data_IF_663890452907
#
_entry.id   IF_663890452907
#
_cell.length_a   1.000
_cell.length_b   1.000
_cell.length_c   1.000
_cell.angle_alpha   90.00
_cell.angle_beta   90.00
_cell.angle_gamma   90.00
#
_symmetry.space_group_name_H-M   'P 1'
#
loop_
_entity.id
_entity.type
_entity.pdbx_description
1 polymer ?
#
# COMPACT_ATOMS: atom_id res chain seq x y z
N UNK A 1 -90.81 20.18 9.90
CA UNK A 1 -90.27 21.38 9.44
C UNK A 1 -89.03 21.56 10.08
N UNK A 2 -87.70 22.15 9.53
CA UNK A 2 -86.83 23.24 10.42
C UNK A 2 -86.46 22.42 11.79
N UNK A 3 -84.40 22.80 12.20
CA UNK A 3 -83.76 23.09 11.61
C UNK A 3 -82.39 22.37 11.95
N UNK A 4 -81.40 22.40 10.82
CA UNK A 4 -80.52 22.27 11.54
C UNK A 4 -79.33 23.14 12.28
N UNK A 5 -78.23 22.82 12.61
CA UNK A 5 -77.08 23.39 13.48
C UNK A 5 -76.23 22.20 14.11
N UNK A 6 -74.60 22.25 13.28
CA UNK A 6 -73.52 22.51 13.46
C UNK A 6 -72.67 22.14 14.29
N UNK A 7 -71.68 21.59 14.04
CA UNK A 7 -70.52 21.41 14.46
C UNK A 7 -69.93 20.63 15.67
N UNK A 8 -69.05 19.34 16.10
CA UNK A 8 -68.69 19.26 16.91
C UNK A 8 -67.26 18.07 16.11
N UNK A 9 -66.32 18.98 15.55
CA UNK A 9 -65.21 18.33 14.90
C UNK A 9 -64.38 18.10 16.06
N UNK A 10 -63.12 16.98 16.10
CA UNK A 10 -61.86 16.81 16.50
C UNK A 10 -61.84 16.28 17.87
N UNK A 11 -61.29 15.30 18.60
CA UNK A 11 -60.15 14.96 18.83
C UNK A 11 -59.59 13.65 19.27
N UNK A 12 -59.45 12.63 17.99
CA UNK A 12 -58.85 11.42 18.31
C UNK A 12 -57.45 11.85 18.07
N UNK A 13 -56.83 11.93 19.08
CA UNK A 13 -55.58 11.75 19.36
C UNK A 13 -54.94 10.40 19.27
N UNK A 14 -54.66 10.00 17.82
CA UNK A 14 -54.03 9.22 17.84
C UNK A 14 -52.36 9.87 17.52
N UNK A 15 -51.95 9.03 18.78
CA UNK A 15 -50.52 8.93 19.31
C UNK A 15 -50.06 8.28 18.00
N UNK A 16 -49.71 9.23 16.82
CA UNK A 16 -48.69 8.69 16.14
C UNK A 16 -47.03 8.37 17.05
N UNK A 17 -46.90 7.80 17.20
CA UNK A 17 -45.45 7.59 17.55
C UNK A 17 -44.65 7.93 16.21
N UNK A 18 -44.17 9.15 15.80
CA UNK A 18 -43.05 9.09 14.95
C UNK A 18 -42.05 8.59 15.32
N UNK A 19 -41.95 7.36 15.82
CA UNK A 19 -39.89 6.94 15.67
C UNK A 19 -39.53 7.06 14.02
N UNK A 20 -39.38 8.66 14.15
CA UNK A 20 -37.98 9.13 13.88
C UNK A 20 -36.87 8.03 13.83
N UNK A 21 -36.74 6.95 13.40
CA UNK A 21 -35.64 6.10 12.71
C UNK A 21 -34.79 6.82 12.26
N UNK A 22 -33.99 8.10 13.84
CA UNK A 22 -32.59 8.71 13.02
C UNK A 22 -31.65 7.16 13.23
N UNK A 23 -31.85 6.74 11.82
CA UNK A 23 -30.17 5.81 11.63
C UNK A 23 -29.62 6.97 11.24
N UNK A 24 -28.69 7.26 12.36
CA UNK A 24 -27.40 7.36 12.53
C UNK A 24 -26.83 7.57 11.10
N UNK A 25 -26.75 8.78 10.41
CA UNK A 25 -25.74 8.43 9.06
C UNK A 25 -24.51 8.11 9.42
N UNK A 26 -24.59 6.70 9.65
CA UNK A 26 -23.10 6.51 9.86
C UNK A 26 -22.22 6.63 8.73
N UNK A 27 -21.09 7.73 8.73
CA UNK A 27 -20.75 8.17 7.55
C UNK A 27 -19.60 7.46 7.48
N UNK A 28 -18.79 6.96 5.95
CA UNK A 28 -17.55 6.48 5.96
C UNK A 28 -16.45 6.89 6.65
N UNK A 29 -16.30 8.36 7.07
CA UNK A 29 -15.14 8.95 8.02
C UNK A 29 -15.37 8.50 9.07
N UNK A 30 -16.55 8.36 9.50
CA UNK A 30 -16.47 8.00 11.02
C UNK A 30 -16.50 6.37 11.28
N UNK A 31 -16.72 5.86 9.99
CA UNK A 31 -16.29 4.57 10.09
C UNK A 31 -15.13 4.00 9.70
N UNK A 32 -13.89 4.70 8.94
CA UNK A 32 -12.34 4.28 9.28
C UNK A 32 -12.08 4.24 10.20
N UNK A 33 -12.54 4.77 11.41
CA UNK A 33 -11.81 5.39 12.91
C UNK A 33 -12.44 4.10 13.42
N UNK A 34 -13.43 3.58 12.95
CA UNK A 34 -13.62 2.37 14.52
C UNK A 34 -13.52 0.83 13.74
N UNK A 35 -12.18 -0.12 14.56
CA UNK A 35 -11.86 -1.16 13.87
C UNK A 35 -12.80 -2.47 13.61
N UNK A 36 -14.19 -2.88 14.63
CA UNK A 36 -15.43 -3.56 13.87
C UNK A 36 -15.82 -3.26 12.75
N UNK A 37 -15.94 -1.77 12.41
CA UNK A 37 -17.00 -1.26 11.72
C UNK A 37 -16.36 -1.56 9.74
N UNK A 38 -15.06 -1.19 10.26
CA UNK A 38 -14.53 -1.26 8.67
C UNK A 38 -14.31 -2.49 8.42
N UNK A 39 -13.55 -3.62 9.28
CA UNK A 39 -13.70 -4.84 8.95
C UNK A 39 -15.02 -5.97 8.48
N UNK A 40 -16.26 -5.53 8.67
CA UNK A 40 -17.22 -5.34 8.10
C UNK A 40 -17.63 -5.26 6.60
N UNK A 41 -17.56 -4.01 6.41
CA UNK A 41 -17.46 -3.19 5.19
C UNK A 41 -16.25 -3.91 4.22
N UNK A 42 -14.87 -3.92 4.79
CA UNK A 42 -13.88 -5.06 3.73
C UNK A 42 -14.33 -5.98 3.39
N UNK A 43 -15.11 -7.23 4.16
CA UNK A 43 -15.55 -8.59 3.79
C UNK A 43 -16.78 -8.27 3.01
N UNK A 44 -17.25 -7.10 3.05
CA UNK A 44 -18.77 -7.40 2.32
C UNK A 44 -18.31 -7.21 0.61
N UNK A 45 -16.92 -5.94 0.70
CA UNK A 45 -16.48 -5.60 -0.62
C UNK A 45 -15.94 -7.17 -1.06
N UNK A 46 -15.80 -8.20 -0.90
CA UNK A 46 -15.40 -9.57 -1.16
C UNK A 46 -14.01 -9.96 -0.97
N UNK A 47 -13.25 -8.96 0.16
CA UNK A 47 -11.67 -9.88 0.45
C UNK A 47 -12.16 -10.38 1.84
N UNK A 48 -11.27 -11.53 1.87
CA UNK A 48 -11.12 -12.88 2.64
C UNK A 48 -10.03 -12.94 3.72
N UNK A 49 -9.98 -13.97 4.39
CA UNK A 49 -8.85 -14.54 5.09
C UNK A 49 -8.09 -13.37 5.81
N UNK A 50 -6.65 -13.77 5.49
CA UNK A 50 -5.79 -12.80 5.50
C UNK A 50 -5.61 -11.34 5.40
N UNK A 51 -6.41 -10.92 4.15
CA UNK A 51 -6.09 -10.10 3.42
C UNK A 51 -7.05 -9.49 3.90
N UNK A 52 -8.48 -9.57 4.66
CA UNK A 52 -9.22 -8.82 5.44
C UNK A 52 -8.16 -7.23 6.39
N UNK A 53 -7.40 -8.68 7.28
CA UNK A 53 -6.48 -7.69 8.23
C UNK A 53 -5.51 -6.71 7.54
N UNK A 54 -4.83 -6.93 6.68
CA UNK A 54 -3.90 -6.43 6.22
C UNK A 54 -4.74 -5.38 5.28
N UNK A 55 -5.49 -5.15 5.02
CA UNK A 55 -6.36 -3.87 4.14
C UNK A 55 -7.31 -3.15 5.13
N UNK A 56 -7.16 -3.62 6.52
CA UNK A 56 -7.87 -3.32 7.70
C UNK A 56 -6.54 -2.14 8.51
N UNK A 57 -5.43 -2.71 8.43
CA UNK A 57 -4.17 -2.15 9.14
C UNK A 57 -4.01 -1.34 7.91
N UNK A 58 -3.90 -1.47 6.99
CA UNK A 58 -3.63 -0.24 5.76
C UNK A 58 -4.41 1.20 5.98
N UNK A 59 -5.14 0.85 6.08
CA UNK A 59 -6.79 2.01 5.79
C UNK A 59 -6.07 2.75 7.33
N UNK A 60 -6.30 1.66 8.62
CA UNK A 60 -6.08 2.82 9.75
C UNK A 60 -4.38 3.25 10.22
N UNK A 61 -3.80 2.91 9.28
CA UNK A 61 -2.01 3.61 8.93
C UNK A 61 -2.06 4.53 8.66
N UNK A 62 -2.76 4.80 7.40
CA UNK A 62 -2.90 6.05 6.24
C UNK A 62 -3.91 6.90 7.16
N UNK A 63 -4.90 6.85 7.71
CA UNK A 63 -5.75 7.44 8.66
C UNK A 63 -4.82 7.86 9.67
N UNK A 64 -4.29 7.14 10.20
CA UNK A 64 -3.44 7.59 11.30
C UNK A 64 -2.05 8.70 10.68
N UNK A 65 -1.48 8.24 9.77
CA UNK A 65 -0.59 8.61 8.92
C UNK A 65 -1.01 10.48 9.02
N UNK A 66 -2.01 10.55 8.09
CA UNK A 66 -2.53 11.97 7.76
C UNK A 66 -3.41 12.98 8.82
N UNK A 67 -4.02 12.15 9.88
CA UNK A 67 -4.36 12.90 11.21
C UNK A 67 -3.45 13.83 11.89
N UNK A 68 -2.24 13.16 11.81
CA UNK A 68 -1.46 13.46 12.78
C UNK A 68 -0.97 14.74 12.97
N UNK A 69 -1.07 15.60 14.31
CA UNK A 69 -1.13 17.32 14.16
C UNK A 69 -2.53 17.64 13.60
N UNK A 70 -3.48 17.11 13.76
CA UNK A 70 -4.68 17.77 13.02
C UNK A 70 -5.88 17.33 13.72
N UNK A 71 -6.59 17.98 13.92
CA UNK A 71 -8.15 17.06 15.00
C UNK A 71 -8.87 16.08 14.89
N UNK A 72 -8.89 16.34 13.30
CA UNK A 72 -10.07 14.98 12.29
C UNK A 72 -9.04 14.84 10.71
N UNK A 73 -9.36 13.73 10.14
CA UNK A 73 -9.10 13.61 9.02
C UNK A 73 -9.15 14.59 7.89
N UNK A 74 -10.20 14.72 8.19
CA UNK A 74 -11.27 15.72 6.55
C UNK A 74 -10.18 17.30 7.22
N UNK A 75 -9.75 18.00 8.35
CA UNK A 75 -9.27 18.87 8.45
C UNK A 75 -8.20 18.81 7.72
N UNK A 76 -7.04 17.48 8.22
CA UNK A 76 -5.79 17.32 7.47
C UNK A 76 -5.93 17.25 6.07
N UNK A 77 -6.90 15.92 5.12
CA UNK A 77 -6.97 16.72 3.76
C UNK A 77 -7.18 17.95 3.41
N UNK A 78 -8.33 18.98 3.75
CA UNK A 78 -8.29 19.83 3.33
C UNK A 78 -6.66 20.74 3.77
N UNK A 79 -5.75 20.81 4.23
CA UNK A 79 -4.49 21.39 4.49
C UNK A 79 -3.69 20.68 3.44
N UNK A 80 -3.95 19.48 3.35
CA UNK A 80 -2.90 18.85 2.04
C UNK A 80 -3.43 18.92 1.01
N UNK A 81 -4.44 19.07 0.53
CA UNK A 81 -5.23 19.61 -0.86
C UNK A 81 -4.50 21.27 -1.34
N UNK A 82 -4.35 22.19 -0.07
CA UNK A 82 -4.25 23.38 -0.31
C UNK A 82 -2.49 23.46 -0.98
N UNK A 83 -1.65 22.13 -0.57
CA UNK A 83 -0.75 22.26 -1.34
C UNK A 83 -0.09 21.12 -1.99
N UNK A 84 -1.38 20.49 -2.40
CA UNK A 84 -0.54 19.24 -3.34
C UNK A 84 -0.92 19.74 -4.83
N UNK A 85 -0.17 18.92 -6.20
CA UNK A 85 -0.25 19.19 -7.17
C UNK A 85 -1.58 18.84 -7.94
N UNK A 86 -1.94 19.61 -8.79
CA UNK A 86 -3.53 19.47 -9.39
C UNK A 86 -4.03 17.90 -9.59
N UNK A 87 -3.08 17.14 -10.06
CA UNK A 87 -3.55 15.68 -9.67
C UNK A 87 -3.97 14.98 -8.92
N UNK A 88 -3.01 15.56 -7.28
CA UNK A 88 -3.55 14.73 -5.92
C UNK A 88 -4.59 15.50 -5.70
N UNK A 89 -4.65 16.90 -5.53
CA UNK A 89 -6.03 17.44 -5.77
C UNK A 89 -7.38 16.82 -5.55
N UNK A 90 -7.61 16.00 -6.86
CA UNK A 90 -8.48 15.42 -7.35
C UNK A 90 -8.91 14.10 -6.64
N UNK A 91 -7.69 13.16 -6.48
CA UNK A 91 -7.57 12.23 -4.94
C UNK A 91 -8.13 12.57 -3.66
N UNK A 92 -7.40 13.66 -3.67
CA UNK A 92 -8.03 14.27 -2.51
C UNK A 92 -9.48 14.64 -2.09
N UNK A 93 -9.68 15.46 -3.52
CA UNK A 93 -11.49 15.85 -3.35
C UNK A 93 -12.19 14.59 -3.64
N UNK A 94 -11.76 13.24 -4.20
CA UNK A 94 -12.53 12.12 -4.08
C UNK A 94 -12.57 11.83 -2.72
N UNK A 95 -11.64 11.27 -2.15
CA UNK A 95 -11.69 11.24 -0.69
C UNK A 95 -12.68 12.26 0.61
N UNK A 96 -12.14 12.96 0.56
CA UNK A 96 -13.01 14.18 1.38
C UNK A 96 -14.43 14.09 0.61
N UNK A 97 -14.87 13.77 0.07
CA UNK A 97 -16.52 13.89 -0.84
C UNK A 97 -16.20 12.76 -0.47
N UNK A 98 -16.20 10.98 -0.26
CA UNK A 98 -16.35 10.25 0.81
C UNK A 98 -16.43 9.88 1.84
N UNK A 99 -16.03 10.90 2.46
CA UNK A 99 -15.90 10.74 3.81
C UNK A 99 -17.54 11.20 4.63
N UNK A 100 -17.80 12.14 3.80
CA UNK A 100 -19.31 12.86 4.09
C UNK A 100 -20.32 11.70 3.35
N UNK A 101 -20.10 10.76 2.91
CA UNK A 101 -21.29 10.11 2.13
C UNK A 101 -21.18 8.90 3.59
N UNK A 102 -22.61 8.31 3.22
CA UNK A 102 -23.16 7.31 4.14
C UNK A 102 -22.34 6.04 3.84
N UNK A 103 -21.93 4.88 4.90
CA UNK A 103 -20.66 4.21 4.62
C UNK A 103 -21.33 2.88 3.67
N UNK A 104 -23.00 3.07 3.67
CA UNK A 104 -23.87 1.99 2.61
C UNK A 104 -23.36 2.85 1.42
N UNK A 105 -23.58 3.66 0.44
CA UNK A 105 -23.74 4.68 -0.56
C UNK A 105 -21.78 4.14 -0.82
N UNK A 106 -20.85 4.10 -0.50
CA UNK A 106 -19.21 3.96 -0.91
C UNK A 106 -19.33 2.27 -1.01
N UNK A 107 -19.51 1.83 -2.18
CA UNK A 107 -19.10 0.71 -2.21
C UNK A 107 -19.03 0.39 -3.57
N UNK A 108 -17.89 -1.05 -4.09
CA UNK A 108 -17.46 -1.67 -5.00
C UNK A 108 -16.31 -0.77 -5.21
N UNK A 109 -16.13 0.03 -6.26
CA UNK A 109 -15.01 0.41 -7.12
C UNK A 109 -15.12 2.36 -6.27
N UNK A 110 -16.33 2.98 -6.17
CA UNK A 110 -15.64 3.62 -5.15
C UNK A 110 -14.78 3.32 -4.07
N UNK A 111 -15.34 2.12 -3.09
CA UNK A 111 -14.74 2.05 -1.51
C UNK A 111 -13.18 1.34 -2.22
N UNK A 112 -13.25 1.08 -3.33
CA UNK A 112 -11.40 0.40 -3.99
C UNK A 112 -10.91 1.95 -4.42
N UNK A 113 -11.41 2.79 -5.00
CA UNK A 113 -10.84 4.14 -5.09
C UNK A 113 -10.53 4.88 -3.71
N UNK A 114 -11.11 5.10 -3.18
CA UNK A 114 -10.90 5.87 -2.21
C UNK A 114 -10.16 5.19 -0.69
N UNK A 115 -9.98 3.70 -0.94
CA UNK A 115 -9.39 3.24 0.19
C UNK A 115 -7.36 3.55 -0.47
N UNK A 116 -7.47 3.02 -2.01
CA UNK A 116 -6.30 3.14 -2.70
C UNK A 116 -5.47 4.93 -2.60
N UNK A 117 -6.68 5.55 -2.96
CA UNK A 117 -6.01 7.35 -3.06
C UNK A 117 -6.04 7.58 -1.57
N UNK A 118 -6.35 7.40 -0.52
CA UNK A 118 -6.04 7.36 0.77
C UNK A 118 -4.62 6.48 1.39
N UNK A 119 -4.79 5.63 0.91
CA UNK A 119 -3.32 4.54 0.88
C UNK A 119 -2.00 6.03 0.34
N UNK A 120 -2.63 6.06 -1.04
CA UNK A 120 -1.55 6.97 -1.51
C UNK A 120 -1.13 8.29 -1.35
N UNK A 121 -2.32 9.18 -0.62
CA UNK A 121 -2.24 10.53 0.04
C UNK A 121 -1.32 10.58 1.06
N UNK A 122 -1.87 9.49 2.16
CA UNK A 122 -1.00 9.22 3.06
C UNK A 122 0.59 8.62 3.00
N UNK A 123 1.14 7.83 2.09
CA UNK A 123 2.29 7.69 1.25
C UNK A 123 3.23 8.96 1.09
N UNK A 124 2.41 10.04 0.09
CA UNK A 124 2.80 11.15 0.01
C UNK A 124 2.97 12.15 0.81
N UNK A 125 1.94 12.46 1.55
CA UNK A 125 1.70 13.67 2.20
C UNK A 125 1.51 13.63 4.02
N UNK A 126 1.35 12.18 4.30
CA UNK A 126 1.62 11.75 6.07
C UNK A 126 2.59 12.33 6.83
N UNK A 127 2.21 12.75 7.65
CA UNK A 127 3.54 12.93 8.47
C UNK A 127 4.54 12.04 8.66
N UNK A 128 3.59 10.62 8.81
CA UNK A 128 4.42 9.16 9.04
C UNK A 128 4.78 8.49 7.71
N UNK A 129 4.75 9.67 6.11
CA UNK A 129 5.12 9.09 4.93
C UNK A 129 6.27 8.37 4.77
N UNK A 130 6.92 8.71 5.51
CA UNK A 130 8.83 8.16 5.51
C UNK A 130 8.52 6.75 6.97
N UNK A 131 7.69 6.98 7.44
CA UNK A 131 7.37 5.61 8.50
C UNK A 131 6.65 4.50 7.58
N UNK A 132 6.33 4.91 6.48
CA UNK A 132 5.39 3.95 6.06
C UNK A 132 5.35 3.96 4.59
N UNK A 133 5.49 2.50 4.42
CA UNK A 133 6.34 1.41 3.06
C UNK A 133 4.67 1.47 1.89
N UNK A 134 4.63 1.24 0.77
CA UNK A 134 3.71 0.99 -0.33
C UNK A 134 3.95 -0.58 -0.83
N UNK A 135 3.76 -1.30 0.59
CA UNK A 135 3.45 -2.69 -0.19
C UNK A 135 3.03 -3.31 -1.49
N UNK A 136 3.70 -3.84 -2.13
CA UNK A 136 3.06 -4.03 -3.40
C UNK A 136 3.40 -5.56 -4.03
N UNK A 137 3.65 -6.63 -2.90
CA UNK A 137 3.62 -8.11 -3.74
C UNK A 137 3.79 -9.29 -2.31
N UNK A 138 3.17 -10.38 -3.16
CA UNK A 138 2.75 -11.78 -3.13
C UNK A 138 1.81 -12.07 -1.70
N UNK A 139 1.54 -11.05 -1.18
CA UNK A 139 0.14 -11.28 0.18
C UNK A 139 -1.20 -10.46 -0.37
N UNK A 140 -0.77 -10.48 -2.11
CA UNK A 140 -2.31 -9.36 -2.44
C UNK A 140 -2.57 -9.89 -3.89
N UNK A 141 -2.48 -11.28 -4.01
CA UNK A 141 -3.30 -12.00 -5.19
C UNK A 141 -4.70 -11.83 -4.98
N UNK A 142 -4.99 -11.64 -3.99
CA UNK A 142 -6.32 -11.53 -3.83
C UNK A 142 -7.06 -10.08 -4.05
N UNK A 143 -6.06 -9.28 -2.64
CA UNK A 143 -6.38 -7.78 -3.22
C UNK A 143 -6.05 -6.83 -4.20
N UNK A 144 -4.91 -7.30 -4.85
CA UNK A 144 -4.73 -6.45 -6.04
C UNK A 144 -5.70 -6.97 -7.30
N UNK A 145 -6.36 -8.35 -7.06
CA UNK A 145 -7.40 -8.92 -8.07
C UNK A 145 -8.86 -8.10 -8.05
N UNK A 146 -9.21 -7.92 -6.88
CA UNK A 146 -10.09 -6.83 -5.92
C UNK A 146 -9.79 -5.41 -6.26
N UNK A 147 -8.48 -5.47 -6.96
CA UNK A 147 -8.07 -3.33 -7.25
C UNK A 147 -7.42 -2.61 -6.27
N UNK A 148 -7.38 -3.35 -5.05
CA UNK A 148 -6.63 -2.24 -3.98
C UNK A 148 -5.13 -2.12 -4.26
N UNK A 149 -4.40 -2.01 -4.73
CA UNK A 149 -3.16 -1.46 -5.24
C UNK A 149 -2.56 -0.36 -4.42
N UNK A 150 -2.51 0.04 -3.47
CA UNK A 150 -2.02 0.51 -2.68
C UNK A 150 -1.97 0.04 -1.14
N UNK A 151 -1.14 -0.48 -0.49
CA UNK A 151 -1.40 -1.12 0.74
C UNK A 151 -0.12 -0.39 1.72
N UNK A 152 -0.46 -0.11 2.74
CA UNK A 152 0.27 0.60 3.43
C UNK A 152 0.64 0.32 4.84
N UNK A 153 2.15 0.21 4.94
CA UNK A 153 2.45 -0.75 6.28
C UNK A 153 3.64 -0.06 6.81
N UNK A 154 3.18 0.24 8.01
CA UNK A 154 4.35 0.83 8.88
C UNK A 154 5.90 0.27 9.47
N UNK A 155 7.01 0.64 9.14
CA UNK A 155 8.54 0.51 8.79
C UNK A 155 8.28 0.48 10.72
N UNK A 156 9.01 -0.89 11.16
CA UNK A 156 9.48 -1.23 12.25
C UNK A 156 10.91 -0.60 12.49
N UNK A 157 11.71 -0.83 11.29
CA UNK A 157 13.00 -0.82 11.23
C UNK A 157 13.57 0.68 11.44
N UNK A 158 14.70 0.85 12.36
CA UNK A 158 14.70 2.12 12.14
C UNK A 158 16.43 2.36 11.31
N UNK A 159 16.74 1.35 10.54
CA UNK A 159 17.84 1.72 9.78
C UNK A 159 16.90 1.77 8.13
N UNK A 160 16.04 1.26 8.27
CA UNK A 160 14.91 1.10 7.10
C UNK A 160 14.38 2.55 7.41
N UNK A 161 14.02 2.95 7.99
CA UNK A 161 13.37 4.49 8.32
C UNK A 161 14.12 5.55 7.62
N UNK A 162 15.47 5.50 8.15
CA UNK A 162 16.76 6.77 7.64
C UNK A 162 16.62 6.88 6.25
N UNK A 163 16.69 5.10 5.30
CA UNK A 163 16.43 5.43 4.21
C UNK A 163 15.66 6.03 3.54
N UNK A 164 14.20 5.34 4.28
CA UNK A 164 13.22 6.13 3.59
C UNK A 164 13.09 7.58 3.63
N UNK A 165 13.57 8.03 4.86
CA UNK A 165 13.41 9.18 5.32
C UNK A 165 14.44 10.33 3.85
N UNK A 166 15.17 9.92 3.72
CA UNK A 166 15.92 10.25 2.22
C UNK A 166 15.60 10.38 0.78
N UNK A 167 14.55 9.72 0.80
CA UNK A 167 13.60 9.66 -0.73
C UNK A 167 13.01 10.80 -0.52
N UNK A 168 13.45 11.54 -1.82
CA UNK A 168 12.00 12.87 -2.02
C UNK A 168 10.37 12.51 -1.69
N UNK A 169 9.93 13.71 -1.19
CA UNK A 169 8.71 13.50 -1.19
C UNK A 169 7.81 13.43 -2.47
N UNK A 170 7.96 14.52 -3.35
CA UNK A 170 7.44 14.84 -4.58
C UNK A 170 7.56 14.35 -5.40
N UNK A 171 6.63 13.68 -6.10
CA UNK A 171 6.55 12.75 -7.71
C UNK A 171 7.71 12.59 -8.38
N UNK A 172 7.95 14.38 -8.54
CA UNK A 172 9.11 14.97 -9.31
C UNK A 172 10.35 14.72 -8.81
N UNK A 173 10.73 14.67 -7.59
CA UNK A 173 11.86 14.59 -6.51
C UNK A 173 12.00 13.30 -6.68
N UNK A 174 11.56 12.20 -7.02
CA UNK A 174 10.99 10.93 -6.92
C UNK A 174 11.71 10.19 -8.29
N UNK A 175 11.13 11.24 -9.20
CA UNK A 175 11.31 10.54 -10.29
C UNK A 175 13.47 10.63 -10.70
N UNK A 176 13.17 12.17 -10.40
CA UNK A 176 14.92 12.41 -10.57
C UNK A 176 15.33 12.12 -9.51
N UNK A 177 15.51 11.65 -8.45
CA UNK A 177 16.32 11.19 -7.68
C UNK A 177 16.08 9.22 -8.26
N UNK A 178 15.61 8.51 -9.36
CA UNK A 178 15.55 7.09 -9.66
C UNK A 178 16.62 7.15 -10.57
N UNK A 179 16.76 8.26 -11.42
CA UNK A 179 17.49 8.64 -12.80
C UNK A 179 18.39 8.88 -12.45
N UNK A 180 18.78 9.70 -11.29
CA UNK A 180 20.22 10.39 -10.75
C UNK A 180 21.04 8.12 -10.14
N UNK A 181 20.00 7.93 -9.30
CA UNK A 181 20.55 6.30 -8.67
C UNK A 181 20.93 5.48 -9.88
N UNK A 182 19.72 5.95 -10.95
CA UNK A 182 20.12 4.39 -11.81
C UNK A 182 21.22 4.68 -12.56
N UNK A 183 21.56 6.11 -13.23
CA UNK A 183 22.63 6.51 -13.64
C UNK A 183 23.91 5.61 -12.87
N UNK A 184 24.18 6.21 -11.63
CA UNK A 184 25.05 5.92 -10.96
C UNK A 184 25.42 4.44 -10.41
N UNK A 185 24.17 3.49 -11.03
CA UNK A 185 24.63 2.00 -11.08
C UNK A 185 24.04 1.25 -12.18
N UNK A 186 24.25 2.10 -13.16
CA UNK A 186 24.65 1.69 -14.73
C UNK A 186 23.38 0.59 -14.78
N UNK A 187 22.08 0.76 -14.21
CA UNK A 187 20.59 0.40 -14.45
C UNK A 187 20.26 1.06 -15.44
N UNK A 188 19.04 0.45 -16.33
CA UNK A 188 18.16 1.32 -17.22
C UNK A 188 17.66 1.75 -16.49
N UNK A 189 16.81 2.95 -16.41
CA UNK A 189 15.92 3.64 -16.17
C UNK A 189 14.71 3.66 -16.94
N UNK A 190 13.67 2.38 -16.17
CA UNK A 190 12.75 2.48 -16.67
C UNK A 190 11.35 2.94 -15.88
N UNK A 191 11.41 3.85 -14.74
CA UNK A 191 10.28 3.95 -14.08
C UNK A 191 9.31 4.46 -14.56
N UNK A 192 9.35 4.95 -15.74
CA UNK A 192 7.91 5.21 -16.59
C UNK A 192 6.86 3.90 -16.65
N UNK A 193 7.33 2.46 -16.43
CA UNK A 193 6.37 1.40 -16.48
C UNK A 193 5.59 1.25 -14.86
N UNK A 194 6.31 2.36 -13.81
CA UNK A 194 6.14 2.06 -12.39
C UNK A 194 4.98 3.24 -11.86
N UNK A 195 3.88 2.91 -11.32
CA UNK A 195 3.05 4.13 -11.00
C UNK A 195 3.41 4.66 -9.49
N UNK A 196 2.86 5.76 -9.22
CA UNK A 196 3.33 6.60 -7.97
C UNK A 196 4.12 5.95 -6.87
N UNK A 197 3.74 5.02 -6.14
CA UNK A 197 3.40 4.03 -4.87
C UNK A 197 4.81 3.24 -5.47
N UNK A 198 4.86 2.39 -6.67
CA UNK A 198 5.95 1.69 -7.11
C UNK A 198 7.10 2.66 -7.42
N UNK A 199 7.10 3.68 -7.50
CA UNK A 199 8.13 4.53 -8.21
C UNK A 199 9.31 4.74 -6.66
N UNK A 200 8.31 5.37 -5.80
CA UNK A 200 8.60 5.22 -4.34
C UNK A 200 9.46 4.14 -3.94
N UNK A 201 8.67 3.04 -3.62
CA UNK A 201 9.34 1.61 -3.31
C UNK A 201 10.59 1.41 -4.10
N UNK A 202 10.69 1.65 -5.56
CA UNK A 202 11.94 1.41 -6.24
C UNK A 202 12.96 2.62 -5.92
N UNK A 203 12.65 3.75 -5.63
CA UNK A 203 13.34 4.20 -4.83
C UNK A 203 13.94 4.01 -3.80
N UNK A 204 13.15 3.73 -2.89
CA UNK A 204 13.61 2.98 -1.59
C UNK A 204 14.60 2.13 -1.89
N UNK A 205 14.70 1.31 -2.69
CA UNK A 205 15.49 0.05 -3.01
C UNK A 205 17.25 0.84 -3.84
N UNK A 206 16.91 1.61 -4.69
CA UNK A 206 17.89 1.96 -5.76
C UNK A 206 18.79 2.40 -4.32
N UNK A 207 17.82 3.00 -3.47
CA UNK A 207 18.95 4.17 -2.20
C UNK A 207 19.83 3.11 -0.95
N UNK A 208 19.48 1.67 -1.30
CA UNK A 208 20.35 0.98 -0.63
C UNK A 208 21.83 0.79 -1.40
N UNK A 209 22.15 1.31 -3.08
CA UNK A 209 23.18 1.48 -3.36
C UNK A 209 24.53 2.66 -2.43
N UNK A 210 23.55 3.59 -2.19
CA UNK A 210 24.04 4.50 -1.11
C UNK A 210 25.33 4.41 -0.09
N UNK A 211 26.30 4.57 -0.08
CA UNK A 211 27.35 4.21 1.01
C UNK A 211 27.07 4.74 2.22
N UNK A 212 25.90 5.80 2.50
CA UNK A 212 25.16 5.58 3.90
C UNK A 212 24.24 4.79 4.22
N UNK A 213 23.94 3.90 3.33
CA UNK A 213 23.08 2.72 3.45
C UNK A 213 23.97 1.97 4.61
N UNK A 214 22.97 0.91 5.04
CA UNK A 214 24.10 -0.30 6.13
C UNK A 214 24.71 -1.19 4.76
N UNK A 215 25.24 -2.40 5.25
CA UNK A 215 25.84 -3.22 4.44
C UNK A 215 25.18 -3.89 3.96
N UNK A 216 24.43 -4.56 4.70
CA UNK A 216 23.36 -5.75 4.22
C UNK A 216 22.32 -5.24 3.45
N UNK A 217 21.85 -3.81 3.17
CA UNK A 217 20.92 -3.24 2.34
C UNK A 217 21.73 -3.30 0.86
N UNK A 218 22.75 -2.65 0.85
CA UNK A 218 24.16 -2.97 -0.21
C UNK A 218 24.44 -4.07 -0.97
N UNK A 219 24.15 -4.91 -0.01
CA UNK A 219 24.80 -6.39 -0.17
C UNK A 219 23.60 -6.90 -1.17
N UNK A 220 22.11 -6.48 -0.52
CA UNK A 220 20.91 -6.71 -1.20
C UNK A 220 20.58 -6.17 -2.42
N UNK A 221 20.93 -5.02 -2.56
CA UNK A 221 20.95 -3.82 -4.07
C UNK A 221 22.01 -4.51 -5.29
N UNK A 222 23.33 -5.18 -4.73
CA UNK A 222 24.34 -5.51 -5.73
C UNK A 222 23.41 -7.26 -6.06
N UNK A 223 23.13 -7.45 -4.96
CA UNK A 223 22.40 -9.46 -5.31
C UNK A 223 21.62 -9.47 -6.25
N UNK A 224 20.45 -8.27 -5.89
CA UNK A 224 19.50 -8.03 -7.06
C UNK A 224 20.43 -7.32 -8.43
N UNK A 225 20.93 -6.61 -8.49
CA UNK A 225 21.61 -6.17 -10.03
C UNK A 225 22.14 -7.02 -10.40
N UNK A 226 22.98 -7.87 -10.00
CA UNK A 226 23.52 -9.60 -10.45
C UNK A 226 22.49 -10.35 -10.94
N UNK A 227 21.67 -10.67 -10.36
CA UNK A 227 20.47 -11.41 -10.59
C UNK A 227 19.72 -10.59 -12.41
N UNK A 228 19.72 -9.44 -12.10
CA UNK A 228 19.20 -8.72 -12.78
C UNK A 228 19.68 -8.24 -14.40
N UNK A 229 20.89 -8.48 -14.34
CA UNK A 229 21.88 -8.27 -15.42
C UNK A 229 21.73 -9.55 -16.63
N UNK A 230 21.30 -10.35 -16.37
CA UNK A 230 20.90 -11.45 -17.30
C UNK A 230 21.97 -11.78 -17.91
N UNK A 231 21.69 -11.83 -19.64
CA UNK A 231 23.03 -11.90 -20.27
C UNK A 231 23.38 -10.71 -21.46
N UNK A 232 22.73 -9.52 -20.61
CA UNK A 232 22.88 -8.31 -21.35
C UNK A 232 24.46 -7.74 -20.17
N UNK A 233 24.67 -6.69 -21.24
CA UNK A 233 25.31 -5.70 -20.88
C UNK A 233 24.84 -4.74 -19.64
N UNK A 234 23.35 -4.20 -19.63
CA UNK A 234 22.55 -3.45 -18.93
C UNK A 234 21.86 -4.33 -18.08
N UNK A 235 21.62 -3.38 -17.22
CA UNK A 235 20.90 -4.33 -15.75
C UNK A 235 19.28 -3.54 -16.02
N UNK A 236 18.19 -4.29 -16.06
CA UNK A 236 17.16 -3.88 -15.88
C UNK A 236 16.19 -4.69 -14.66
N UNK A 237 15.61 -3.87 -13.79
CA UNK A 237 15.23 -4.27 -12.92
C UNK A 237 13.23 -3.90 -12.98
N UNK A 238 12.91 -3.16 -13.77
CA UNK A 238 11.58 -2.59 -14.10
C UNK A 238 11.16 -2.79 -15.40
N UNK A 239 9.98 -2.42 -15.98
CA UNK A 239 9.16 -2.79 -17.07
C UNK A 239 9.13 -4.03 -17.42
N UNK A 240 9.12 -3.82 -18.94
CA UNK A 240 8.46 -5.27 -20.00
C UNK A 240 9.66 -6.52 -19.57
N UNK A 241 10.83 -6.20 -19.78
CA UNK A 241 12.13 -6.81 -20.08
C UNK A 241 13.07 -7.20 -18.65
N UNK A 242 12.14 -6.65 -17.78
CA UNK A 242 12.44 -6.95 -16.32
C UNK A 242 12.39 -8.38 -16.20
N UNK A 243 13.30 -9.35 -15.36
CA UNK A 243 13.16 -11.10 -14.85
C UNK A 243 12.36 -11.32 -13.86
N UNK A 244 12.54 -10.35 -12.77
CA UNK A 244 12.07 -10.28 -11.49
C UNK A 244 11.67 -8.98 -10.91
N UNK A 245 11.47 -8.94 -9.92
CA UNK A 245 10.65 -8.01 -9.11
C UNK A 245 11.45 -7.45 -7.45
N UNK A 246 12.51 -8.53 -7.56
CA UNK A 246 12.93 -8.49 -6.40
C UNK A 246 12.81 -7.00 -5.00
N UNK A 247 12.81 -6.12 -6.03
CA UNK A 247 12.75 -5.07 -5.09
C UNK A 247 11.68 -4.04 -4.42
N UNK A 248 10.36 -5.76 -5.11
CA UNK A 248 9.10 -5.35 -4.09
C UNK A 248 9.01 -5.99 -2.98
N UNK A 249 9.87 -6.98 -2.49
CA UNK A 249 10.28 -7.77 -0.81
C UNK A 249 10.17 -6.60 -0.17
N UNK A 250 10.42 -5.30 -0.13
CA UNK A 250 10.92 -4.41 0.95
C UNK A 250 9.44 -3.86 1.55
N UNK A 251 9.02 -4.33 2.54
CA UNK A 251 7.65 -4.44 3.25
C UNK A 251 8.29 -3.11 4.76
N UNK A 252 7.69 -3.33 5.52
CA UNK A 252 7.83 -2.45 6.65
C UNK A 252 8.25 -2.91 8.12
N UNK A 253 8.73 -4.42 7.55
CA UNK A 253 9.45 -5.30 8.73
C UNK A 253 10.71 -6.18 7.95
N UNK A 254 11.14 -5.15 6.70
CA UNK A 254 12.54 -5.70 6.13
C UNK A 254 13.41 -4.84 7.22
N UNK A 255 14.19 -5.56 6.85
CA UNK A 255 15.37 -4.93 8.26
C UNK A 255 16.75 -5.41 7.46
N UNK A 256 17.79 -5.06 8.41
CA UNK A 256 19.15 -5.47 7.93
C UNK A 256 19.78 -7.29 7.52
N UNK A 257 19.01 -8.11 8.95
CA UNK A 257 19.05 -9.11 9.22
C UNK A 257 18.34 -10.12 7.73
N UNK A 258 17.30 -9.31 7.56
CA UNK A 258 16.68 -9.84 6.28
C UNK A 258 17.18 -9.74 5.16
N UNK A 259 17.83 -8.74 4.51
CA UNK A 259 18.34 -8.23 3.66
C UNK A 259 19.32 -8.77 3.58
N UNK A 260 20.31 -8.89 4.76
CA UNK A 260 21.56 -9.84 3.98
C UNK A 260 21.34 -11.57 4.00
N UNK A 261 20.12 -11.76 4.67
CA UNK A 261 19.67 -13.01 4.35
C UNK A 261 19.22 -13.43 2.60
N UNK A 262 18.47 -12.33 2.32
CA UNK A 262 17.95 -12.50 1.12
C UNK A 262 19.01 -12.16 -0.15
N UNK A 263 20.07 -11.48 0.12
CA UNK A 263 20.80 -11.67 -0.33
C UNK A 263 21.96 -12.72 -0.94
N UNK A 264 21.80 -13.34 0.16
CA UNK A 264 22.59 -14.48 0.15
C UNK A 264 22.01 -15.36 -0.96
N UNK A 265 21.30 -15.41 -0.56
CA UNK A 265 20.19 -16.60 -1.50
C UNK A 265 19.67 -16.06 -3.03
N UNK A 266 19.88 -14.87 -3.62
CA UNK A 266 19.88 -14.16 -4.46
C UNK A 266 21.27 -14.01 -5.50
N UNK A 267 22.29 -13.91 -4.40
CA UNK A 267 23.72 -13.61 -4.80
C UNK A 267 23.80 -15.09 -5.49
N UNK A 268 23.52 -16.03 -4.77
CA UNK A 268 24.09 -17.73 -4.92
C UNK A 268 22.83 -18.06 -6.04
N UNK A 269 22.00 -17.34 -6.11
CA UNK A 269 21.05 -17.41 -7.48
C UNK A 269 21.42 -17.13 -8.61
N UNK A 270 22.15 -15.97 -8.77
CA UNK A 270 22.62 -14.75 -9.64
C UNK A 270 24.12 -15.98 -10.32
N UNK A 271 24.64 -16.42 -9.51
CA UNK A 271 25.50 -17.40 -10.40
C UNK A 271 25.21 -18.60 -11.11
N UNK A 272 23.95 -19.03 -11.15
CA UNK A 272 23.54 -20.13 -12.38
C UNK A 272 23.24 -19.39 -13.51
N UNK A 273 22.81 -20.08 -14.41
CA UNK A 273 22.38 -19.91 -15.86
C UNK A 273 20.98 -19.23 -15.48
N UNK A 274 21.05 -18.39 -16.55
CA UNK A 274 19.16 -17.58 -16.25
C UNK A 274 18.10 -18.46 -16.46
N UNK A 275 18.33 -19.45 -16.96
CA UNK A 275 17.15 -20.24 -17.15
C UNK A 275 17.17 -21.35 -15.70
N UNK A 276 18.26 -21.13 -14.86
CA UNK A 276 17.80 -22.03 -13.61
C UNK A 276 17.86 -21.08 -12.11
N UNK A 277 17.91 -19.31 -12.33
CA UNK A 277 18.32 -18.68 -11.51
C UNK A 277 16.99 -18.72 -10.33
N UNK A 278 15.92 -19.39 -10.91
CA UNK A 278 14.17 -19.17 -9.76
C UNK A 278 13.85 -20.17 -9.65
N UNK A 279 14.51 -21.41 -10.41
CA UNK A 279 14.51 -22.87 -9.15
C UNK A 279 15.94 -23.13 -7.62
N UNK A 280 16.99 -22.12 -8.68
CA UNK A 280 17.91 -22.36 -7.52
C UNK A 280 17.99 -21.09 -6.42
N UNK A 281 17.31 -19.97 -6.89
CA UNK A 281 16.65 -18.70 -5.79
C UNK A 281 15.99 -19.74 -4.80
N UNK A 282 14.93 -20.26 -4.85
CA UNK A 282 14.26 -21.10 -3.70
C UNK A 282 14.68 -22.42 -3.18
N UNK A 283 15.81 -23.10 -3.77
CA UNK A 283 16.67 -23.83 -3.18
C UNK A 283 17.54 -23.17 -2.18
N UNK A 284 18.16 -22.21 -2.15
CA UNK A 284 19.12 -21.27 -1.41
C UNK A 284 18.16 -20.86 -0.52
N UNK A 285 16.78 -19.91 -0.53
CA UNK A 285 15.93 -19.32 0.11
C UNK A 285 15.23 -20.79 1.37
N UNK A 286 15.44 -21.66 1.00
CA UNK A 286 14.71 -23.09 1.80
C UNK A 286 15.80 -23.44 2.84
N UNK A 287 17.62 -23.37 2.34
CA UNK A 287 18.26 -23.32 2.98
C UNK A 287 18.51 -21.82 3.92
N UNK A 288 18.49 -21.16 3.80
CA UNK A 288 18.71 -20.04 4.97
C UNK A 288 17.34 -19.49 5.38
N UNK A 289 16.47 -20.58 5.58
CA UNK A 289 15.22 -20.32 6.52
C UNK A 289 15.43 -20.67 7.51
N UNK A 290 14.17 -21.20 8.35
CA UNK A 290 14.30 -21.07 9.92
C UNK A 290 13.81 -22.53 9.97
N UNK A 291 13.31 -23.00 8.27
CA UNK A 291 12.75 -24.38 8.33
C UNK A 291 11.47 -24.89 9.22
N UNK A 292 11.00 -23.95 9.88
CA UNK A 292 9.34 -24.19 10.21
C UNK A 292 8.04 -24.63 9.09
N UNK A 293 7.27 -25.36 9.70
CA UNK A 293 6.30 -25.65 8.57
C UNK A 293 5.69 -24.25 8.23
N UNK A 294 5.43 -22.89 8.86
CA UNK A 294 4.89 -21.73 8.36
C UNK A 294 5.77 -21.19 7.25
N UNK A 295 6.90 -21.07 7.59
CA UNK A 295 8.14 -20.91 6.91
C UNK A 295 8.15 -21.25 5.02
N UNK A 296 8.45 -22.86 5.66
CA UNK A 296 8.03 -23.72 4.26
C UNK A 296 6.64 -23.49 3.73
N UNK A 297 5.49 -23.70 4.12
CA UNK A 297 4.45 -23.11 3.72
C UNK A 297 4.62 -21.77 2.46
N UNK A 298 4.79 -20.53 3.29
CA UNK A 298 5.24 -19.43 2.74
C UNK A 298 5.88 -19.37 1.67
N UNK A 299 7.58 -20.23 1.62
CA UNK A 299 8.22 -20.57 0.53
C UNK A 299 7.59 -21.54 -0.82
N UNK A 300 6.65 -22.02 -0.50
CA UNK A 300 5.79 -22.82 -1.21
C UNK A 300 5.03 -22.13 -2.40
N UNK A 301 4.19 -21.44 -1.08
CA UNK A 301 3.18 -19.94 -2.03
C UNK A 301 4.01 -19.08 -3.05
N UNK A 302 5.29 -18.98 -2.31
CA UNK A 302 5.96 -18.04 -3.48
C UNK A 302 5.74 -18.18 -4.61
N UNK A 303 6.94 -19.24 -4.56
CA UNK A 303 7.38 -20.60 -5.74
C UNK A 303 6.00 -20.63 -6.46
N UNK A 304 5.41 -21.21 -5.92
CA UNK A 304 3.67 -21.53 -6.88
C UNK A 304 2.97 -20.21 -7.50
N UNK A 305 2.95 -18.84 -6.78
CA UNK A 305 2.39 -17.98 -7.13
C UNK A 305 3.23 -17.25 -7.99
N UNK A 306 5.11 -17.63 -8.71
CA UNK A 306 5.83 -17.33 -9.41
C UNK A 306 5.81 -15.91 -8.76
N UNK A 307 6.06 -16.07 -7.56
CA UNK A 307 6.35 -14.71 -6.48
C UNK A 307 7.92 -14.17 -7.50
N UNK A 308 7.94 -12.58 -7.58
CA UNK A 308 9.56 -12.17 -7.77
C UNK A 308 9.38 -12.74 -9.21
N UNK A 309 8.62 -13.57 -9.95
CA UNK A 309 9.54 -13.62 -11.35
C UNK A 309 8.22 -13.65 -12.66
N UNK A 310 8.36 -13.38 -13.97
CA UNK A 310 8.02 -13.15 -14.66
C UNK A 310 7.74 -14.13 -15.57
#
# INVERSE_FOLDING_TARGET
MKLFGKSALLFCASVAITLSANASVFTLGEMLLKPISIKSKIVKEGVSGASVTTLKDSIRTSVVSLKHGYPDLSTALADIKNRANREDQAKIGRVMAALKMSHKDVEGETFRDVVNDLAYIASVYGEQSAKVLNCSYCKADELATLGFSNNLVKVADSNLMRVVQRVPKTPAGVTRYISRLSRNNNIKDASRYLNSSERRSYAIFLSFSEQRAKKEYREFFNAVAKFSKGNSREVTMVGPRAKNSFWKIIDGKFSPERAAKLAKAIDEAANKPVSQREDAFFKELYKVSDKTPETLSSIEELKSKKCFFK
#
